data_IF_759819059298
#
_entry.id   IF_759819059298
#
_cell.length_a   1.000
_cell.length_b   1.000
_cell.length_c   1.000
_cell.angle_alpha   90.00
_cell.angle_beta   90.00
_cell.angle_gamma   90.00
#
_symmetry.space_group_name_H-M   'P 1'
#
loop_
_entity.id
_entity.type
_entity.pdbx_description
1 polymer ?
#
# COMPACT_ATOMS: atom_id res chain seq x y z
N UNK A 1 -29.68 -3.78 29.41
CA UNK A 1 -30.06 -3.19 27.58
C UNK A 1 -28.44 -3.03 27.55
N UNK A 2 -27.65 -3.72 26.64
CA UNK A 2 -26.60 -3.12 26.35
C UNK A 2 -26.92 -2.56 24.95
N UNK A 3 -26.20 -1.18 24.79
CA UNK A 3 -26.91 -0.54 23.44
C UNK A 3 -25.94 -0.99 22.63
N UNK A 4 -25.98 -1.45 21.84
CA UNK A 4 -25.68 -2.06 20.58
C UNK A 4 -24.57 -0.48 19.79
N UNK A 5 -23.46 -0.88 19.86
CA UNK A 5 -22.25 0.51 19.28
C UNK A 5 -22.23 0.43 18.03
N UNK A 6 -22.50 1.59 17.66
CA UNK A 6 -22.77 2.39 16.12
C UNK A 6 -21.91 2.44 15.28
N UNK A 7 -20.43 1.62 15.54
CA UNK A 7 -19.73 1.57 15.09
C UNK A 7 -19.70 0.16 13.74
N UNK A 8 -20.81 -0.51 13.84
CA UNK A 8 -20.69 -2.02 13.27
C UNK A 8 -21.64 -1.46 11.73
N UNK A 9 -22.58 -0.73 11.64
CA UNK A 9 -23.26 0.08 10.21
C UNK A 9 -22.19 0.68 9.75
N UNK A 10 -21.64 1.47 9.95
CA UNK A 10 -20.78 2.16 9.12
C UNK A 10 -19.41 1.08 8.31
N UNK A 11 -19.31 0.48 8.89
CA UNK A 11 -18.06 -0.37 8.39
C UNK A 11 -18.84 -1.49 7.51
N UNK A 12 -20.25 -2.49 7.58
CA UNK A 12 -20.89 -2.81 6.61
C UNK A 12 -21.63 -2.00 5.42
N UNK A 13 -21.77 -0.69 5.59
CA UNK A 13 -21.53 -0.10 4.52
C UNK A 13 -21.46 0.21 4.00
N UNK A 14 -19.84 0.51 4.11
CA UNK A 14 -18.31 0.91 3.13
C UNK A 14 -18.05 -0.70 3.10
N UNK A 15 -18.05 -1.76 3.15
CA UNK A 15 -18.04 -3.35 2.51
C UNK A 15 -18.93 -3.22 1.32
N UNK A 16 -20.45 -3.05 1.52
CA UNK A 16 -21.52 -2.79 0.08
C UNK A 16 -20.71 -2.11 -0.54
N UNK A 17 -20.55 -1.07 -0.85
CA UNK A 17 -19.54 0.34 -1.77
C UNK A 17 -18.58 -0.78 -2.24
N UNK A 18 -17.85 -1.32 -1.71
CA UNK A 18 -16.69 -2.29 -2.66
C UNK A 18 -16.93 -3.24 -3.18
N UNK A 19 -18.41 -3.71 -3.33
CA UNK A 19 -18.97 -4.96 -3.76
C UNK A 19 -19.47 -4.58 -5.02
N UNK A 20 -19.44 -3.20 -5.79
CA UNK A 20 -20.08 -3.03 -7.25
C UNK A 20 -19.10 -3.59 -8.07
N UNK A 21 -19.29 -4.11 -9.04
CA UNK A 21 -18.73 -4.39 -10.56
C UNK A 21 -17.74 -3.24 -10.86
N UNK A 22 -16.10 -3.32 -10.78
CA UNK A 22 -14.97 -2.09 -10.89
C UNK A 22 -15.04 -1.59 -9.70
N UNK A 23 -15.44 -1.66 -8.68
CA UNK A 23 -14.91 -1.35 -7.17
C UNK A 23 -13.30 -1.52 -7.02
N UNK A 24 -12.32 -0.77 -6.30
CA UNK A 24 -11.73 -1.11 -5.38
C UNK A 24 -11.26 -0.67 -4.48
N UNK A 25 -9.91 -1.14 -3.54
CA UNK A 25 -9.68 -0.13 -2.41
C UNK A 25 -8.61 0.74 -2.27
N UNK A 26 -8.19 1.59 -2.25
CA UNK A 26 -6.77 2.35 -1.91
C UNK A 26 -6.31 2.73 -0.93
N UNK A 27 -5.41 1.80 0.07
CA UNK A 27 -4.75 2.04 1.21
C UNK A 27 -4.27 3.35 1.31
N UNK A 28 -4.27 4.12 2.94
CA UNK A 28 -3.37 5.15 2.53
C UNK A 28 -1.87 5.08 3.06
N UNK A 29 -1.07 6.28 3.15
CA UNK A 29 -0.06 6.31 3.48
C UNK A 29 0.10 6.45 4.70
N UNK A 30 -0.49 5.36 5.64
CA UNK A 30 -0.80 6.00 7.20
C UNK A 30 -0.15 4.20 8.10
N UNK A 31 0.49 5.00 9.24
CA UNK A 31 0.97 3.49 10.15
C UNK A 31 0.12 2.93 10.81
N UNK A 32 -1.23 3.51 11.24
CA UNK A 32 -2.28 2.51 11.25
C UNK A 32 -2.41 1.25 10.44
N UNK A 33 -2.25 1.34 9.11
CA UNK A 33 -2.57 0.55 7.85
C UNK A 33 -1.74 -0.47 8.10
N UNK A 34 -0.30 0.25 8.03
CA UNK A 34 0.86 -0.94 8.20
C UNK A 34 0.73 -1.66 8.87
N UNK A 35 0.33 -1.54 10.29
CA UNK A 35 -0.14 -1.79 11.41
C UNK A 35 -1.35 -3.15 11.73
N UNK A 36 -2.25 -2.92 10.65
CA UNK A 36 -3.73 -3.92 10.68
C UNK A 36 -3.39 -4.49 9.71
N UNK A 37 -2.58 -4.40 8.74
CA UNK A 37 -2.27 -4.87 7.17
C UNK A 37 -2.88 -6.72 7.37
N UNK A 38 -2.58 -7.40 8.20
CA UNK A 38 -3.06 -8.49 7.99
C UNK A 38 -4.61 -8.56 7.97
N UNK A 39 -5.15 -8.30 8.67
CA UNK A 39 -6.68 -7.63 9.20
C UNK A 39 -7.08 -6.81 7.74
N UNK A 40 -6.78 -6.28 7.05
CA UNK A 40 -7.03 -5.78 5.78
C UNK A 40 -6.92 -6.38 4.80
N UNK A 41 -5.83 -6.95 4.68
CA UNK A 41 -5.35 -8.22 3.58
C UNK A 41 -6.25 -9.31 3.62
N UNK A 42 -6.80 -10.27 4.33
CA UNK A 42 -7.94 -10.91 4.95
C UNK A 42 -9.20 -10.44 4.36
N UNK A 43 -9.57 -9.01 4.90
CA UNK A 43 -10.90 -8.73 4.62
C UNK A 43 -11.29 -8.59 3.13
N UNK A 44 -10.09 -8.01 2.15
CA UNK A 44 -10.45 -7.81 1.41
C UNK A 44 -9.94 -8.72 0.26
N UNK A 45 -9.52 -10.44 0.82
CA UNK A 45 -9.49 -11.13 0.35
C UNK A 45 -10.81 -12.32 0.21
N UNK A 46 -11.60 -12.53 1.32
CA UNK A 46 -12.77 -12.71 1.30
C UNK A 46 -13.61 -12.01 0.51
N UNK A 47 -13.86 -10.78 0.81
CA UNK A 47 -14.75 -10.01 0.03
C UNK A 47 -14.34 -9.52 -1.45
N UNK A 48 -13.17 -10.60 -2.15
CA UNK A 48 -12.77 -10.20 -3.67
C UNK A 48 -12.87 -9.01 -3.95
N UNK A 49 -12.16 -8.15 -3.23
CA UNK A 49 -12.34 -6.32 -3.38
C UNK A 49 -10.62 -6.35 -3.80
N UNK A 50 -9.91 -5.81 -5.19
CA UNK A 50 -8.74 -5.11 -5.58
C UNK A 50 -8.84 -4.27 -4.49
N UNK A 51 -7.02 -4.80 -3.64
CA UNK A 51 -6.18 -3.20 -3.10
C UNK A 51 -5.20 -2.55 -3.32
N UNK A 52 -5.31 -1.75 -3.80
CA UNK A 52 -3.77 -0.90 -4.06
C UNK A 52 -3.22 -0.07 -2.78
N UNK A 53 -2.21 -0.18 -2.55
CA UNK A 53 -1.17 0.44 -1.39
C UNK A 53 -0.03 0.96 -1.76
N UNK A 54 0.92 2.12 -1.12
CA UNK A 54 2.15 2.55 -1.42
C UNK A 54 2.86 1.69 -1.02
N UNK A 55 3.07 0.43 -0.51
CA UNK A 55 3.66 -0.17 0.56
C UNK A 55 4.23 -1.75 -0.40
N UNK A 56 5.50 -2.14 -1.16
CA UNK A 56 5.32 -2.97 -1.46
C UNK A 56 5.26 -4.29 -0.55
N UNK A 57 5.40 -4.46 0.47
CA UNK A 57 4.92 -5.31 1.78
C UNK A 57 3.30 -6.20 1.70
N UNK A 58 2.39 -5.26 1.28
CA UNK A 58 1.21 -5.04 0.81
C UNK A 58 1.36 -6.44 -0.62
N UNK A 59 1.87 -5.66 -1.30
CA UNK A 59 1.68 -6.54 -3.26
C UNK A 59 2.44 -7.87 -3.14
N UNK A 60 3.64 -8.27 -1.89
CA UNK A 60 3.80 -9.49 -1.43
C UNK A 60 3.16 -10.46 -0.86
N UNK A 61 2.00 -9.77 0.15
CA UNK A 61 1.15 -10.20 1.19
C UNK A 61 -0.65 -10.75 0.83
N UNK A 62 0.07 -10.03 -0.54
CA UNK A 62 -1.62 -10.52 -1.18
C UNK A 62 -2.41 -9.51 -1.75
N UNK A 63 -1.85 -8.03 -1.48
CA UNK A 63 -3.03 -6.77 -2.40
C UNK A 63 -2.79 -7.17 -3.85
N UNK A 64 -3.22 -6.39 -4.40
CA UNK A 64 -3.48 -7.06 -5.96
C UNK A 64 -2.22 -6.15 -6.67
N UNK A 65 -1.87 -4.74 -5.94
CA UNK A 65 -0.17 -4.22 -6.69
C UNK A 65 -0.31 -3.06 -5.45
N UNK A 66 0.98 -2.64 -5.58
CA UNK A 66 1.59 -1.11 -5.04
C UNK A 66 2.29 -0.77 -5.79
N UNK A 67 2.38 0.73 -5.57
CA UNK A 67 2.75 1.92 -6.02
C UNK A 67 2.87 2.60 -4.46
N UNK A 68 4.23 3.21 -4.78
CA UNK A 68 5.02 3.84 -4.14
C UNK A 68 6.57 4.34 -3.58
N UNK A 69 6.67 5.11 -3.46
CA UNK A 69 8.55 5.17 -3.28
C UNK A 69 9.36 4.11 -2.62
N UNK A 70 9.93 3.40 -3.11
CA UNK A 70 11.31 2.96 -2.42
C UNK A 70 11.40 3.42 -1.19
N UNK A 71 11.23 2.37 0.06
CA UNK A 71 11.51 2.57 1.49
C UNK A 71 12.88 2.45 1.35
N UNK A 72 13.72 1.55 0.63
CA UNK A 72 15.21 1.40 0.73
C UNK A 72 15.57 2.39 0.28
N UNK A 73 15.76 3.13 -0.58
CA UNK A 73 16.02 4.14 -1.20
C UNK A 73 15.84 5.66 -0.14
N UNK A 74 15.11 5.80 0.36
CA UNK A 74 15.20 6.84 1.49
C UNK A 74 15.51 6.86 2.29
N UNK A 75 15.69 5.30 3.06
CA UNK A 75 16.79 5.04 4.12
C UNK A 75 18.16 5.30 3.97
N UNK A 76 18.27 4.87 2.45
CA UNK A 76 20.07 5.00 2.20
C UNK A 76 20.04 6.73 2.54
N UNK A 77 19.40 7.34 1.78
CA UNK A 77 19.27 8.56 1.35
C UNK A 77 19.36 9.51 2.86
N UNK A 78 18.99 9.23 3.75
CA UNK A 78 18.35 9.17 4.81
C UNK A 78 19.72 9.56 5.79
N UNK A 79 20.35 8.25 5.74
CA UNK A 79 22.14 8.00 5.99
C UNK A 79 22.59 9.37 6.43
N UNK A 80 22.66 9.82 4.33
CA UNK A 80 23.55 11.56 4.53
C UNK A 80 23.23 12.62 5.15
N UNK A 81 21.99 12.46 6.07
CA UNK A 81 21.94 13.15 6.86
C UNK A 81 22.20 13.37 8.19
N UNK A 82 21.79 11.93 8.17
CA UNK A 82 22.40 12.00 9.97
C UNK A 82 23.78 12.08 9.72
N UNK A 83 24.68 11.37 8.93
CA UNK A 83 26.35 11.83 8.65
C UNK A 83 26.51 13.47 8.82
N UNK A 84 26.11 14.08 8.15
CA UNK A 84 25.93 15.96 8.12
C UNK A 84 25.66 16.25 9.52
N UNK A 85 24.56 15.77 10.25
CA UNK A 85 24.17 16.36 11.65
C UNK A 85 25.72 15.67 12.89
N UNK A 86 25.74 14.82 12.46
CA UNK A 86 26.80 14.31 13.42
C UNK A 86 28.25 15.14 13.25
N UNK A 87 28.43 15.50 12.19
CA UNK A 87 29.54 16.52 11.73
C UNK A 87 29.71 17.53 11.95
N UNK A 88 28.35 18.08 12.91
CA UNK A 88 27.82 19.48 13.20
C UNK A 88 26.41 20.42 12.85
N UNK A 89 26.66 19.93 11.65
CA UNK A 89 25.63 20.31 10.63
C UNK A 89 24.05 20.36 10.82
N UNK A 90 23.38 21.71 11.30
CA UNK A 90 22.23 21.60 12.25
C UNK A 90 21.26 21.12 11.14
N UNK A 91 20.18 20.46 11.68
CA UNK A 91 18.97 19.70 10.98
C UNK A 91 18.44 21.30 10.03
N UNK A 92 17.67 22.20 10.67
CA UNK A 92 17.32 23.33 10.12
C UNK A 92 17.97 23.97 8.68
N UNK A 93 19.26 23.29 8.64
CA UNK A 93 20.27 24.07 7.78
C UNK A 93 19.95 22.73 6.27
N UNK A 94 19.47 21.32 6.28
CA UNK A 94 19.16 20.43 5.75
C UNK A 94 18.42 20.78 4.83
N UNK A 95 18.39 20.72 3.50
CA UNK A 95 16.95 20.65 2.30
C UNK A 95 15.67 19.92 2.67
N UNK A 96 15.02 20.02 2.68
CA UNK A 96 13.89 18.71 2.54
C UNK A 96 14.06 18.25 1.04
N UNK A 97 13.83 17.05 0.87
CA UNK A 97 13.50 16.13 -0.21
C UNK A 97 12.54 15.18 -0.28
N UNK A 98 12.11 15.34 -1.29
CA UNK A 98 10.68 14.36 -1.96
C UNK A 98 11.52 12.89 -2.22
N UNK A 99 11.19 12.20 -2.37
CA UNK A 99 11.34 10.94 -2.84
C UNK A 99 10.95 10.97 -4.14
N UNK A 100 12.50 10.51 -5.22
CA UNK A 100 12.28 10.99 -6.60
C UNK A 100 12.03 9.18 -7.31
N UNK A 101 12.47 7.95 -6.72
CA UNK A 101 12.45 6.27 -6.81
C UNK A 101 10.85 6.04 -6.32
N UNK A 102 10.29 5.45 -7.33
CA UNK A 102 9.19 5.00 -7.05
C UNK A 102 8.66 3.90 -7.97
N UNK A 103 8.30 2.59 -6.99
CA UNK A 103 8.16 1.23 -6.81
C UNK A 103 7.00 0.90 -7.59
N UNK A 104 6.74 -0.03 -8.99
CA UNK A 104 5.10 -0.53 -8.94
C UNK A 104 5.59 -2.21 -8.94
N UNK A 105 4.81 -2.40 -7.95
CA UNK A 105 4.56 -4.10 -8.05
C UNK A 105 3.51 -4.38 -8.57
N UNK A 106 3.16 -5.73 -9.23
CA UNK A 106 1.88 -5.97 -9.27
C UNK A 106 1.77 -7.70 -8.97
N UNK A 107 0.84 -8.23 -8.45
CA UNK A 107 0.89 -9.61 -8.03
C UNK A 107 -0.29 -10.30 -8.65
N UNK A 108 0.16 -11.23 -9.70
CA UNK A 108 -0.74 -11.90 -10.79
C UNK A 108 -1.34 -13.07 -9.98
N UNK A 109 -1.47 -13.48 -8.47
CA UNK A 109 -1.56 -14.71 -8.05
C UNK A 109 -2.70 -14.07 -7.51
N UNK A 110 -2.86 -12.70 -6.97
CA UNK A 110 -4.41 -11.73 -6.54
C UNK A 110 -4.80 -11.55 -7.80
N UNK A 111 -4.51 -11.26 -9.09
CA UNK A 111 -4.70 -10.61 -10.40
C UNK A 111 -6.21 -11.89 -10.63
N UNK A 112 -5.54 -13.34 -10.75
CA UNK A 112 -6.11 -14.48 -11.03
C UNK A 112 -7.29 -15.07 -9.67
N UNK A 113 -6.56 -14.70 -8.99
CA UNK A 113 -8.22 -15.10 -7.58
C UNK A 113 -8.92 -14.22 -7.89
N UNK A 114 -8.81 -13.17 -7.93
CA UNK A 114 -9.97 -11.69 -8.21
C UNK A 114 -10.79 -12.07 -9.72
N UNK A 115 -10.35 -12.49 -10.70
CA UNK A 115 -10.37 -12.96 -11.43
C UNK A 115 -9.99 -11.95 -12.89
N UNK A 116 -9.05 -11.12 -12.38
CA UNK A 116 -8.51 -9.77 -13.00
C UNK A 116 -8.34 -10.31 -14.48
N UNK A 117 -7.96 -9.26 -15.51
CA UNK A 117 -6.91 -9.70 -16.75
C UNK A 117 -6.15 -8.28 -15.98
N UNK A 118 -4.50 -8.74 -16.42
CA UNK A 118 -3.90 -7.19 -16.37
C UNK A 118 -3.13 -6.96 -17.84
N UNK A 119 -3.23 -6.39 -18.56
CA UNK A 119 -2.95 -6.14 -19.81
C UNK A 119 -1.16 -6.41 -19.97
N UNK A 120 -0.71 -7.03 -20.26
CA UNK A 120 0.89 -6.87 -20.82
C UNK A 120 1.34 -5.19 -21.12
N UNK A 121 0.77 -5.05 -21.76
CA UNK A 121 1.88 -3.48 -21.98
C UNK A 121 1.26 -2.45 -20.27
N UNK A 122 0.47 -3.03 -19.52
CA UNK A 122 0.94 -2.82 -18.15
C UNK A 122 1.74 -3.53 -17.11
N UNK A 123 2.07 -4.56 -17.26
CA UNK A 123 2.72 -5.33 -16.79
C UNK A 123 4.33 -4.91 -17.29
N UNK A 124 4.96 -4.88 -18.08
CA UNK A 124 6.03 -3.98 -18.83
C UNK A 124 6.33 -2.60 -17.88
N UNK A 125 5.50 -2.06 -16.81
CA UNK A 125 5.65 -0.83 -16.87
C UNK A 125 6.39 -1.15 -15.18
N UNK A 126 5.65 -2.26 -14.42
CA UNK A 126 5.76 -3.10 -13.09
C UNK A 126 7.56 -3.01 -13.32
N UNK A 127 8.01 -2.58 -12.34
CA UNK A 127 9.35 -2.88 -11.82
C UNK A 127 9.48 -4.41 -10.58
N UNK A 128 8.38 -4.83 -10.51
CA UNK A 128 7.91 -6.01 -9.82
C UNK A 128 6.63 -6.77 -10.36
N UNK A 129 6.90 -8.08 -10.84
CA UNK A 129 5.73 -9.39 -11.33
C UNK A 129 5.87 -10.03 -10.51
N UNK A 130 4.80 -10.38 -9.11
CA UNK A 130 4.76 -11.63 -8.64
C UNK A 130 4.06 -12.44 -9.12
N UNK A 131 4.13 -13.85 -9.64
CA UNK A 131 3.73 -14.67 -9.88
C UNK A 131 3.60 -15.94 -9.35
#
# INVERSE_FOLDING_TARGET
MRGERPCNRTAEKRYELARDPGSGLIAAGDPFIVNTREAILKTVAEGKVPLVSPYRQFAIEGSLMSYGPDSADIFRRSASYVDRILKGELPGNLPTQSPDKFELVVNLKTSKALGLSIRESFLLLADEVIE
#
